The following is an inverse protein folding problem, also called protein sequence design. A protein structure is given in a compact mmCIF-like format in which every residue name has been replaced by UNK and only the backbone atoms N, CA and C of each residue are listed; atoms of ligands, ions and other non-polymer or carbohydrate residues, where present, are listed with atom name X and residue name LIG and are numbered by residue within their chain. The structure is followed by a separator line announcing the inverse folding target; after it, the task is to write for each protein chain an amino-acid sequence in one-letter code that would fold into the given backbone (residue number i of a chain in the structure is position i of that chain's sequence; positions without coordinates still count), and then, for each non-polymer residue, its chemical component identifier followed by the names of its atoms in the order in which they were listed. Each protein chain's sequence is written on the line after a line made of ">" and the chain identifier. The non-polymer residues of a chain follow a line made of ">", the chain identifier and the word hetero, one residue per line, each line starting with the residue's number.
data_IF_133668302345
#
_entry.id   IF_133668302345
#
_cell.length_a   1.000
_cell.length_b   1.000
_cell.length_c   1.000
_cell.angle_alpha   90.00
_cell.angle_beta   90.00
_cell.angle_gamma   90.00
#
_symmetry.space_group_name_H-M   'P 1'
#
loop_
_entity.id
_entity.type
_entity.pdbx_description
1 polymer ?
#
# COMPACT_ATOMS: atom_id res chain seq x y z
N UNK A 1 -19.22 -22.53 10.30
CA UNK A 1 -18.58 -21.21 9.61
C UNK A 1 -19.22 -21.97 8.10
N UNK A 2 -19.61 -21.07 7.34
CA UNK A 2 -19.94 -21.74 5.88
C UNK A 2 -18.81 -20.81 4.69
N UNK A 3 -18.55 -21.34 3.66
CA UNK A 3 -17.80 -21.09 2.43
C UNK A 3 -17.74 -19.32 2.61
N UNK A 4 -18.92 -18.71 2.69
CA UNK A 4 -18.68 -16.89 2.67
C UNK A 4 -18.01 -16.28 3.99
N UNK A 5 -18.04 -17.27 4.80
CA UNK A 5 -18.08 -16.22 6.09
C UNK A 5 -16.60 -16.34 6.16
N UNK A 6 -16.09 -17.34 5.38
CA UNK A 6 -13.90 -18.07 5.55
C UNK A 6 -13.85 -17.12 4.65
N UNK A 7 -14.27 -16.74 3.41
CA UNK A 7 -13.71 -15.85 2.20
C UNK A 7 -14.01 -14.45 2.72
N UNK A 8 -14.84 -14.01 3.69
CA UNK A 8 -14.88 -12.82 4.27
C UNK A 8 -13.55 -12.44 5.24
N UNK A 9 -13.51 -13.39 6.17
CA UNK A 9 -12.43 -13.43 6.71
C UNK A 9 -11.02 -12.97 6.13
N UNK A 10 -10.80 -14.19 4.87
CA UNK A 10 -9.83 -14.02 4.37
C UNK A 10 -9.47 -12.16 3.20
N UNK A 11 -10.44 -11.76 3.38
CA UNK A 11 -10.90 -10.58 2.49
C UNK A 11 -10.69 -9.61 3.47
N UNK A 12 -11.15 -9.38 4.75
CA UNK A 12 -10.79 -8.46 5.91
C UNK A 12 -9.12 -8.63 6.33
N UNK A 13 -8.97 -9.87 6.61
CA UNK A 13 -7.07 -10.29 6.91
C UNK A 13 -6.32 -9.47 5.72
N UNK A 14 -6.81 -9.38 4.27
CA UNK A 14 -5.97 -9.20 2.78
C UNK A 14 -5.95 -7.80 3.29
N UNK A 15 -7.56 -7.17 3.55
CA UNK A 15 -7.44 -5.89 3.64
C UNK A 15 -6.35 -5.08 4.42
N UNK A 16 -5.86 -5.77 6.00
CA UNK A 16 -5.51 -5.02 6.88
C UNK A 16 -4.11 -5.72 6.52
N UNK A 17 -3.61 -6.88 5.98
CA UNK A 17 -2.21 -6.77 5.08
C UNK A 17 -1.87 -6.03 3.95
N UNK A 18 -3.00 -5.17 3.52
CA UNK A 18 -2.32 -4.27 2.55
C UNK A 18 -2.16 -2.80 2.94
N UNK A 19 -3.01 -2.00 4.24
CA UNK A 19 -3.11 -1.32 4.47
C UNK A 19 -2.11 -0.66 5.44
N UNK A 20 -1.60 -1.90 6.26
CA UNK A 20 -0.77 -1.71 7.76
C UNK A 20 0.60 -1.40 7.57
N UNK A 21 1.21 -1.96 6.35
CA UNK A 21 2.44 -1.86 5.70
C UNK A 21 2.81 0.09 5.02
N UNK A 22 1.24 -0.04 4.44
CA UNK A 22 1.44 1.36 3.56
C UNK A 22 1.30 2.54 4.33
N UNK A 23 0.76 2.42 5.41
CA UNK A 23 0.23 3.53 6.34
C UNK A 23 1.40 3.80 7.47
N UNK A 24 2.74 2.64 7.83
CA UNK A 24 3.25 2.37 8.49
C UNK A 24 4.57 2.80 8.42
N UNK A 25 5.28 2.42 7.29
CA UNK A 25 6.42 2.44 6.50
C UNK A 25 6.59 3.77 5.92
N UNK A 26 6.03 4.60 5.25
CA UNK A 26 6.06 5.84 5.28
C UNK A 26 6.36 6.74 6.58
N UNK A 27 5.30 6.66 7.72
CA UNK A 27 6.13 7.30 8.84
C UNK A 27 7.64 6.84 9.44
N UNK A 28 7.73 5.50 9.38
CA UNK A 28 9.02 5.11 9.78
C UNK A 28 10.05 5.88 8.86
N UNK A 29 10.16 6.10 7.57
CA UNK A 29 11.11 6.30 6.59
C UNK A 29 11.23 7.91 6.96
N UNK A 30 10.17 8.57 7.21
CA UNK A 30 10.04 9.92 7.25
C UNK A 30 10.58 10.60 9.15
N UNK A 31 10.90 9.36 9.69
CA UNK A 31 11.50 9.70 11.20
C UNK A 31 12.46 9.53 11.04
N UNK A 32 13.35 8.96 9.77
CA UNK A 32 14.99 9.05 10.04
C UNK A 32 15.41 10.00 10.17
N UNK A 33 16.74 10.11 11.05
CA UNK A 33 17.48 11.61 10.91
C UNK A 33 18.76 11.44 11.04
N UNK A 34 19.40 10.49 10.29
CA UNK A 34 20.34 9.67 10.07
C UNK A 34 20.50 8.85 8.78
N UNK A 35 21.31 8.97 7.92
CA UNK A 35 21.62 7.80 6.64
C UNK A 35 21.53 6.03 7.44
N UNK A 36 22.32 6.12 8.41
CA UNK A 36 22.35 4.79 9.03
C UNK A 36 20.70 4.20 9.68
N UNK A 37 19.76 4.71 10.17
CA UNK A 37 18.16 4.98 10.37
C UNK A 37 17.22 4.93 8.68
N UNK A 38 18.13 5.71 8.46
CA UNK A 38 17.11 5.57 6.73
C UNK A 38 17.21 3.99 6.01
N UNK A 39 18.80 3.67 5.78
CA UNK A 39 19.14 2.63 5.53
C UNK A 39 18.64 1.36 6.54
N UNK A 40 18.26 1.28 7.47
CA UNK A 40 17.44 0.32 8.18
C UNK A 40 16.03 0.37 7.91
N UNK A 41 15.44 1.71 7.84
CA UNK A 41 13.70 1.80 7.47
C UNK A 41 13.73 1.45 6.16
N UNK A 42 14.82 1.55 4.80
CA UNK A 42 14.09 0.67 3.54
C UNK A 42 14.67 -1.19 3.93
N UNK A 43 15.46 -0.94 4.95
CA UNK A 43 15.73 -2.93 4.81
C UNK A 43 14.24 -3.08 5.42
N UNK A 44 13.61 -2.42 6.06
CA UNK A 44 12.72 -3.10 6.73
C UNK A 44 11.43 -2.82 5.44
N UNK A 45 11.57 -1.86 4.97
CA UNK A 45 10.66 -1.24 4.04
C UNK A 45 10.08 -2.32 2.90
N UNK A 46 11.71 -2.99 2.51
CA UNK A 46 11.84 -3.67 1.39
C UNK A 46 11.42 -5.59 1.77
N UNK A 47 11.89 -5.91 2.65
CA UNK A 47 11.64 -6.40 3.80
C UNK A 47 9.74 -6.92 3.76
N UNK A 48 9.29 -5.76 4.02
CA UNK A 48 7.75 -5.99 4.29
C UNK A 48 6.82 -5.52 3.39
N UNK A 49 7.79 -5.15 2.18
CA UNK A 49 6.62 -4.98 0.44
C UNK A 49 6.14 -6.56 0.08
N UNK A 50 6.68 -7.77 0.27
CA UNK A 50 6.19 -8.37 0.57
C UNK A 50 4.00 -8.93 1.03
N UNK A 51 4.25 -8.45 2.38
CA UNK A 51 2.84 -8.36 2.52
C UNK A 51 1.81 -7.47 1.88
N UNK A 52 1.77 -6.22 1.77
CA UNK A 52 0.73 -5.51 1.20
C UNK A 52 0.67 -6.20 -0.35
N UNK A 53 1.49 -7.20 -1.25
CA UNK A 53 1.60 -7.34 -2.59
C UNK A 53 0.70 -8.52 -2.66
N UNK A 54 0.72 -9.76 -1.18
CA UNK A 54 0.09 -10.79 -1.19
C UNK A 54 -1.16 -9.90 -0.46
N UNK A 55 -1.30 -9.31 0.00
CA UNK A 55 -2.63 -8.49 0.57
C UNK A 55 -3.19 -8.26 -0.32
N UNK A 56 -3.07 -7.22 -1.61
CA UNK A 56 -3.72 -6.62 -2.16
C UNK A 56 -3.90 -7.59 -3.36
N UNK A 57 -3.23 -8.93 -3.86
CA UNK A 57 -3.51 -10.14 -4.84
C UNK A 57 -4.68 -10.58 -4.01
N UNK A 58 -4.74 -10.87 -2.57
CA UNK A 58 -5.45 -11.90 -1.73
C UNK A 58 -6.72 -11.12 -1.95
N UNK A 59 -7.03 -9.72 -1.65
CA UNK A 59 -7.98 -8.78 -1.13
C UNK A 59 -9.09 -8.25 -2.68
N UNK A 60 -8.22 -8.52 -3.86
CA UNK A 60 -8.32 -8.55 -5.52
C UNK A 60 -9.55 -9.80 -5.34
N UNK A 61 -8.77 -10.87 -5.11
CA UNK A 61 -9.34 -12.47 -5.59
C UNK A 61 -10.45 -12.61 -4.57
N UNK A 62 -11.01 -12.85 -3.47
CA UNK A 62 -11.76 -12.64 -3.15
C UNK A 62 -12.65 -11.57 -2.55
N UNK A 63 -12.09 -10.44 -3.39
CA UNK A 63 -13.42 -9.55 -3.39
C UNK A 63 -14.69 -10.00 -4.18
N UNK A 64 -13.89 -10.68 -5.96
CA UNK A 64 -14.16 -10.95 -6.80
C UNK A 64 -15.33 -11.79 -6.33
N UNK A 65 -14.14 -13.17 -5.99
CA UNK A 65 -15.65 -14.32 -5.49
C UNK A 65 -16.66 -13.99 -4.79
N UNK A 66 -16.13 -12.95 -3.77
CA UNK A 66 -17.47 -12.86 -2.98
C UNK A 66 -18.84 -12.19 -3.79
N UNK A 67 -18.03 -11.14 -4.94
CA UNK A 67 -19.30 -10.84 -5.80
C UNK A 67 -19.86 -11.83 -6.27
N UNK A 68 -19.49 -13.01 -7.08
CA UNK A 68 -19.82 -14.00 -7.67
C UNK A 68 -20.71 -14.72 -6.79
N UNK A 69 -20.25 -15.52 -5.46
CA UNK A 69 -21.32 -16.24 -4.77
C UNK A 69 -22.68 -15.27 -4.10
N UNK A 70 -22.56 -13.83 -4.16
CA UNK A 70 -23.71 -12.97 -3.31
C UNK A 70 -24.47 -12.91 -4.97
N UNK A 71 -23.88 -13.32 -5.33
CA UNK A 71 -24.58 -12.79 -7.23
C UNK A 71 -25.23 -11.04 -7.01
N UNK A 72 -24.03 -10.26 -6.33
CA UNK A 72 -24.35 -8.97 -6.91
C UNK A 72 -23.73 -8.48 -7.57
N UNK A 73 -22.85 -9.00 -8.51
CA UNK A 73 -21.90 -8.81 -9.66
C UNK A 73 -21.45 -7.06 -9.41
N UNK A 74 -21.83 -6.49 -10.88
CA UNK A 74 -21.71 -5.51 -10.95
C UNK A 74 -22.65 -3.98 -11.22
N UNK A 75 -23.66 -4.51 -10.21
CA UNK A 75 -25.06 -4.37 -10.32
C UNK A 75 -24.59 -2.96 -9.10
N UNK A 76 -24.25 -3.17 -8.00
CA UNK A 76 -23.64 -1.97 -6.89
C UNK A 76 -22.76 -1.09 -7.36
N UNK A 77 -22.78 0.36 -7.70
CA UNK A 77 -22.34 1.36 -7.64
C UNK A 77 -20.97 1.32 -6.99
N UNK A 78 -21.38 1.21 -5.40
CA UNK A 78 -20.30 1.16 -4.48
C UNK A 78 -19.46 0.06 -4.54
N UNK A 79 -19.94 -1.12 -5.01
CA UNK A 79 -18.99 -2.11 -5.08
C UNK A 79 -18.06 -1.71 -6.59
N UNK A 80 -18.67 -1.58 -7.48
CA UNK A 80 -17.68 -1.46 -8.95
C UNK A 80 -16.55 -0.84 -8.30
N UNK A 81 -16.72 0.97 -7.66
CA UNK A 81 -16.09 1.81 -7.29
C UNK A 81 -15.26 1.29 -6.41
N UNK A 82 -15.30 0.29 -5.22
CA UNK A 82 -14.67 -0.16 -4.41
C UNK A 82 -13.83 -0.84 -5.09
N UNK A 83 -13.83 -1.93 -5.69
CA UNK A 83 -13.08 -2.65 -6.99
C UNK A 83 -12.24 -1.78 -7.67
N UNK A 84 -12.42 -0.76 -8.66
CA UNK A 84 -11.74 0.12 -9.36
C UNK A 84 -10.87 1.02 -8.38
N UNK A 85 -11.17 1.31 -7.41
CA UNK A 85 -10.02 2.21 -6.49
C UNK A 85 -9.03 1.28 -5.76
N UNK A 86 -9.94 -0.27 -5.81
CA UNK A 86 -8.68 -0.99 -5.07
C UNK A 86 -7.65 -1.49 -6.53
N UNK A 87 -7.86 -1.94 -7.66
CA UNK A 87 -6.84 -1.91 -8.35
C UNK A 87 -6.12 -0.38 -8.26
N UNK A 88 -6.65 0.03 -8.83
CA UNK A 88 -6.07 1.63 -8.84
C UNK A 88 -4.82 1.72 -7.69
N UNK A 89 -5.15 1.59 -5.98
CA UNK A 89 -3.92 1.26 -5.27
C UNK A 89 -3.16 0.69 -5.08
N UNK A 90 -2.95 -1.04 -6.16
CA UNK A 90 -2.38 -1.98 -6.05
C UNK A 90 -1.06 -0.92 -7.86
N UNK A 91 -1.81 -0.62 -8.67
CA UNK A 91 -1.49 -0.20 -9.43
C UNK A 91 -0.43 1.18 -8.84
N UNK A 92 -0.77 1.97 -8.14
CA UNK A 92 -0.18 2.68 -7.85
C UNK A 92 1.04 2.57 -7.04
N UNK A 93 0.85 1.18 -5.75
CA UNK A 93 1.93 0.76 -4.83
C UNK A 93 2.80 0.23 -5.80
N UNK A 94 2.46 -0.97 -6.44
CA UNK A 94 3.96 -1.50 -7.53
C UNK A 94 4.19 -0.31 -8.61
N UNK A 95 3.57 0.16 -9.66
CA UNK A 95 3.51 0.98 -10.29
C UNK A 95 4.43 1.97 -10.20
N UNK A 96 4.37 3.10 -9.59
CA UNK A 96 4.14 3.94 -8.86
C UNK A 96 5.39 4.69 -7.89
N UNK A 97 5.19 3.70 -6.93
CA UNK A 97 5.91 4.13 -5.57
C UNK A 97 7.06 3.05 -5.48
N UNK A 98 6.76 1.63 -5.30
CA UNK A 98 7.73 1.17 -5.35
C UNK A 98 9.25 1.18 -6.25
N UNK A 99 9.01 1.62 -8.05
CA UNK A 99 10.09 1.73 -8.62
C UNK A 99 11.03 2.81 -8.13
N UNK A 100 9.64 4.25 -7.78
CA UNK A 100 10.92 5.07 -7.09
C UNK A 100 11.47 5.04 -6.10
N UNK A 101 10.93 4.42 -5.13
CA UNK A 101 11.73 3.76 -3.83
C UNK A 101 12.59 3.02 -4.09
N UNK A 102 12.92 2.28 -4.85
CA UNK A 102 14.08 0.85 -5.74
C UNK A 102 15.04 2.11 -6.34
N UNK A 103 14.97 3.72 -7.05
CA UNK A 103 15.81 4.48 -6.75
C UNK A 103 15.83 5.02 -6.10
N UNK A 104 15.50 5.83 -5.21
CA UNK A 104 16.01 6.48 -3.97
C UNK A 104 16.88 5.93 -2.94
N UNK A 105 17.01 4.40 -3.06
CA UNK A 105 17.42 3.88 -2.59
C UNK A 105 18.78 3.40 -2.65
N UNK A 106 19.26 3.21 -4.16
CA UNK A 106 20.03 2.87 -4.48
C UNK A 106 20.71 4.16 -4.71
N UNK A 107 20.88 5.16 -4.69
CA UNK A 107 21.13 6.80 -4.85
C UNK A 107 22.10 6.80 -3.10
N UNK A 108 20.82 6.65 -1.93
CA UNK A 108 21.52 6.40 -0.78
C UNK A 108 22.10 5.57 -0.44
N UNK A 109 22.64 4.97 -1.13
CA UNK A 109 23.58 3.70 -1.52
C UNK A 109 24.63 3.89 -1.73
N UNK A 110 24.89 4.91 -3.12
CA UNK A 110 25.92 4.86 -3.67
C UNK A 110 26.44 6.20 -2.70
N UNK A 111 25.64 6.77 -2.16
CA UNK A 111 25.95 8.30 -1.74
C UNK A 111 27.21 8.29 -0.37
N UNK A 112 27.50 6.81 -0.15
CA UNK A 112 28.18 6.53 0.96
C UNK A 112 29.30 7.33 1.23
N UNK A 113 29.82 7.45 0.90
CA UNK A 113 31.48 8.72 1.21
C UNK A 113 30.92 9.86 1.56
N UNK A 114 29.83 10.35 1.69
CA UNK A 114 29.79 11.76 2.11
C UNK A 114 29.51 12.20 3.26
N UNK A 115 29.44 10.87 4.42
CA UNK A 115 29.31 11.06 6.05
C UNK A 115 27.82 10.79 6.45
N UNK A 116 27.64 11.45 7.62
CA UNK A 116 26.35 11.01 8.65
C UNK A 116 25.07 11.63 8.15
N UNK A 117 24.87 12.88 7.36
CA UNK A 117 24.02 13.43 7.10
C UNK A 117 23.07 13.11 5.51
N UNK A 118 22.03 13.48 5.66
CA UNK A 118 21.09 12.86 4.90
C UNK A 118 20.95 13.53 3.42
N UNK A 119 21.43 12.48 2.15
CA UNK A 119 21.58 13.82 1.08
C UNK A 119 20.54 14.65 0.86
N UNK A 120 20.85 15.82 0.00
CA UNK A 120 19.96 16.74 -0.04
C UNK A 120 19.09 16.23 -1.65
N UNK A 121 19.64 15.85 -1.97
CA UNK A 121 18.71 14.78 -3.10
C UNK A 121 17.49 14.19 -2.64
N UNK A 122 17.90 13.32 -1.62
CA UNK A 122 16.84 12.62 -1.10
C UNK A 122 15.68 13.12 -0.60
N UNK A 123 15.47 14.52 -0.31
CA UNK A 123 14.05 15.29 -0.07
C UNK A 123 13.57 15.71 -1.27
N UNK A 124 14.63 16.09 -1.90
CA UNK A 124 13.89 16.16 -3.28
C UNK A 124 13.38 15.36 -4.28
N UNK A 125 13.76 13.88 -3.76
CA UNK A 125 13.05 12.80 -4.28
C UNK A 125 11.73 12.58 -3.67
N UNK A 126 11.67 12.21 -2.65
CA UNK A 126 10.89 11.98 -1.55
C UNK A 126 9.86 13.16 -1.39
N UNK A 127 9.96 14.51 -1.96
CA UNK A 127 8.87 15.46 -2.18
C UNK A 127 7.80 14.38 -3.19
N UNK A 128 8.04 14.06 -4.20
CA UNK A 128 7.38 13.78 -5.33
C UNK A 128 7.41 12.44 -5.15
N UNK A 129 7.54 11.60 -4.16
CA UNK A 129 6.96 10.49 -3.60
C UNK A 129 5.27 10.42 -2.79
N UNK A 130 6.16 11.30 -1.51
CA UNK A 130 5.08 12.10 -0.86
C UNK A 130 3.73 12.23 -1.26
N UNK A 131 3.21 13.30 -1.98
CA UNK A 131 1.86 13.31 -2.16
C UNK A 131 1.07 11.60 -3.59
N UNK A 132 2.24 10.57 -3.90
CA UNK A 132 1.72 9.80 -4.04
C UNK A 132 1.34 8.80 -3.18
N UNK A 133 1.81 8.73 -1.77
CA UNK A 133 2.07 7.65 -1.21
C UNK A 133 0.92 8.02 -0.14
N UNK A 134 0.42 9.68 -0.06
CA UNK A 134 -0.72 10.27 0.74
C UNK A 134 -2.07 9.95 0.12
N UNK A 135 -1.96 10.35 -1.26
CA UNK A 135 -2.90 9.78 -2.31
C UNK A 135 -3.36 8.62 -2.14
N UNK A 136 -2.77 7.65 -2.11
CA UNK A 136 -2.58 5.92 -1.70
C UNK A 136 -3.41 5.55 -0.34
N UNK A 137 -3.18 6.54 0.71
CA UNK A 137 -3.49 6.39 1.89
C UNK A 137 -5.12 7.10 2.28
N UNK A 138 -5.11 7.87 1.19
CA UNK A 138 -6.80 8.24 1.09
C UNK A 138 -7.27 7.61 0.45
N UNK A 139 -7.07 6.93 -0.19
CA UNK A 139 -7.98 5.85 -1.39
C UNK A 139 -7.53 4.55 -0.60
N UNK A 140 -7.03 4.07 0.06
CA UNK A 140 -7.23 3.33 0.78
C UNK A 140 -8.60 3.21 2.33
N UNK A 141 -8.27 4.67 2.84
CA UNK A 141 -9.46 5.15 3.90
C UNK A 141 -10.93 4.85 3.09
N UNK A 142 -10.84 5.52 1.99
CA UNK A 142 -12.00 5.67 0.96
C UNK A 142 -12.72 4.37 0.76
N UNK A 143 -11.67 3.29 0.31
CA UNK A 143 -12.12 1.64 0.07
C UNK A 143 -12.90 1.32 1.69
N UNK A 144 -12.05 1.42 2.72
CA UNK A 144 -12.24 0.88 3.98
C UNK A 144 -13.61 1.45 4.24
N UNK A 145 -14.21 2.82 4.01
CA UNK A 145 -15.52 3.25 4.70
C UNK A 145 -16.25 2.95 3.49
N UNK A 146 -15.67 2.33 2.22
CA UNK A 146 -17.08 2.00 1.39
C UNK A 146 -17.24 0.41 1.73
N UNK A 147 -16.75 -0.11 2.38
CA UNK A 147 -16.39 -1.72 2.73
C UNK A 147 -17.19 -1.65 4.16
N UNK A 148 -17.15 -0.46 4.82
CA UNK A 148 -17.94 -0.65 6.09
C UNK A 148 -19.44 -0.25 5.80
N UNK A 149 -19.57 1.05 5.59
CA UNK A 149 -20.71 1.90 5.28
C UNK A 149 -21.38 1.61 4.16
N UNK A 150 -21.19 0.39 3.64
CA UNK A 150 -21.87 -0.16 2.26
C UNK A 150 -22.83 0.90 1.49
N UNK A 151 -23.18 1.93 1.19
CA UNK A 151 -23.93 2.77 1.02
C UNK A 151 -24.86 2.51 -0.64
N UNK A 152 -25.91 1.56 0.27
CA UNK A 152 -27.30 1.41 -0.20
C UNK A 152 -26.39 -0.51 -0.82
#
# INVERSE_FOLDING_TARGET
>A
MGLFGLLLVLHILASIALIGPAFVMPIIRRSARSVGQLRFAFGITTKLAIIPKIGGAVLIITGVWLMIITKMGLSQMWLNVSFLLSLLIVVMIDGFIEPRMKKIIKIVSESQDQGNEIPAEFGLLMKKIVPIETAAQLLMIAILVLMVVKPF
#
